data_IF_046708747991
#
_entry.id   IF_046708747991
#
_cell.length_a   1.000
_cell.length_b   1.000
_cell.length_c   1.000
_cell.angle_alpha   90.00
_cell.angle_beta   90.00
_cell.angle_gamma   90.00
#
_symmetry.space_group_name_H-M   'P 1'
#
loop_
_entity.id
_entity.type
_entity.pdbx_description
1 polymer ?
#
# COMPACT_ATOMS: atom_id res chain seq x y z
N UNK A 1 88.01 33.51 102.11
CA UNK A 1 87.54 34.36 101.09
C UNK A 1 87.28 33.85 99.92
N UNK A 2 87.44 32.19 99.69
CA UNK A 2 88.12 31.78 98.15
C UNK A 2 86.94 31.29 97.87
N UNK A 3 85.72 30.70 98.72
CA UNK A 3 84.64 29.51 98.60
C UNK A 3 83.50 30.19 97.89
N UNK A 4 83.42 31.36 98.70
CA UNK A 4 82.52 32.75 98.53
C UNK A 4 82.79 33.48 97.41
N UNK A 5 83.34 33.38 96.82
CA UNK A 5 83.97 34.08 95.60
C UNK A 5 83.98 33.13 94.47
N UNK A 6 84.00 31.98 94.74
CA UNK A 6 83.57 30.90 93.35
C UNK A 6 82.43 30.30 93.51
N UNK A 7 81.22 30.33 94.36
CA UNK A 7 79.96 30.66 94.05
C UNK A 7 79.21 32.03 93.25
N UNK A 8 79.81 32.91 93.80
CA UNK A 8 79.17 34.25 93.58
C UNK A 8 79.82 33.85 92.35
N UNK A 9 80.53 33.89 91.84
CA UNK A 9 81.17 33.89 90.29
C UNK A 9 80.16 32.93 89.54
N UNK A 10 79.97 31.57 89.81
CA UNK A 10 79.22 30.71 89.11
C UNK A 10 77.79 31.35 89.53
N UNK A 11 76.98 31.65 90.27
CA UNK A 11 76.06 32.16 90.17
C UNK A 11 75.82 33.31 89.62
N UNK A 12 76.53 34.38 89.72
CA UNK A 12 77.27 35.62 88.97
C UNK A 12 76.71 35.58 87.49
N UNK A 13 77.47 34.37 86.96
CA UNK A 13 77.62 33.95 85.73
C UNK A 13 76.49 33.13 85.18
N UNK A 14 75.41 32.10 86.00
CA UNK A 14 74.60 31.68 85.69
C UNK A 14 73.24 32.85 85.23
N UNK A 15 73.80 33.79 86.30
CA UNK A 15 72.35 34.67 86.41
C UNK A 15 72.60 35.82 85.15
N UNK A 16 74.15 36.03 84.59
CA UNK A 16 74.46 37.14 83.52
C UNK A 16 74.24 35.83 82.20
N UNK A 17 73.78 35.12 82.21
CA UNK A 17 74.09 33.81 81.00
C UNK A 17 72.45 33.65 80.66
N UNK A 18 71.66 33.82 82.12
CA UNK A 18 70.24 33.51 81.92
C UNK A 18 69.50 35.20 81.70
N UNK A 19 69.87 35.99 81.69
CA UNK A 19 69.90 37.37 81.29
C UNK A 19 70.24 37.68 79.90
N UNK A 20 71.22 37.16 79.19
CA UNK A 20 71.45 37.35 77.62
C UNK A 20 70.86 36.20 76.93
N UNK A 21 70.46 35.38 77.79
CA UNK A 21 68.98 34.40 76.88
C UNK A 21 68.04 35.24 77.02
N UNK A 22 67.32 35.57 77.74
CA UNK A 22 65.88 36.40 78.04
C UNK A 22 66.17 37.47 77.04
N UNK A 23 67.29 37.99 77.13
CA UNK A 23 67.56 39.63 76.00
C UNK A 23 67.10 38.89 74.51
N UNK A 24 67.75 37.77 74.40
CA UNK A 24 68.11 37.43 72.44
C UNK A 24 66.90 36.98 72.40
N UNK A 25 66.17 35.96 73.49
CA UNK A 25 64.18 35.99 73.33
C UNK A 25 63.58 37.01 72.73
N UNK A 26 63.65 37.91 73.64
CA UNK A 26 62.69 39.22 73.44
C UNK A 26 63.49 39.68 72.32
N UNK A 27 64.75 39.75 72.07
CA UNK A 27 65.03 40.36 70.50
C UNK A 27 64.71 39.59 69.53
N UNK A 28 64.74 38.08 69.14
CA UNK A 28 63.90 37.18 68.33
C UNK A 28 62.33 37.49 68.44
N UNK A 29 61.26 37.43 69.64
CA UNK A 29 59.91 37.67 69.36
C UNK A 29 59.87 39.36 68.62
N UNK A 30 60.89 40.60 68.94
CA UNK A 30 60.75 41.58 67.91
C UNK A 30 61.37 41.73 66.75
N UNK A 31 62.03 40.11 65.95
CA UNK A 31 62.43 40.29 65.23
C UNK A 31 61.31 39.61 64.04
N UNK A 32 60.76 38.45 64.88
CA UNK A 32 59.41 37.73 64.42
C UNK A 32 58.17 38.74 63.98
N UNK A 33 58.24 39.78 65.19
CA UNK A 33 56.68 40.62 64.94
C UNK A 33 57.30 41.61 63.56
N UNK A 34 58.48 41.89 63.38
CA UNK A 34 58.77 42.99 62.27
C UNK A 34 58.92 42.17 60.82
N UNK A 35 59.17 40.79 61.02
CA UNK A 35 59.10 40.31 59.99
C UNK A 35 57.79 39.75 59.53
N UNK A 36 56.52 39.58 60.37
CA UNK A 36 55.37 39.34 60.40
C UNK A 36 54.57 40.96 59.55
N UNK A 37 54.68 42.01 60.16
CA UNK A 37 54.61 43.41 59.66
C UNK A 37 54.88 43.50 58.32
N UNK A 38 56.02 43.27 58.13
CA UNK A 38 56.73 43.41 56.84
C UNK A 38 56.47 42.42 55.88
N UNK A 39 55.94 40.93 56.10
CA UNK A 39 55.20 40.38 55.38
C UNK A 39 53.66 40.42 54.71
N UNK A 40 52.63 41.01 55.78
CA UNK A 40 51.70 41.86 55.51
C UNK A 40 51.63 42.72 55.10
N UNK A 41 52.69 43.88 55.06
CA UNK A 41 52.61 44.73 53.99
C UNK A 41 53.28 44.29 52.34
N UNK A 42 53.92 43.51 52.67
CA UNK A 42 54.38 42.89 51.13
C UNK A 42 53.38 42.16 50.49
N UNK A 43 52.25 41.53 51.27
CA UNK A 43 51.10 40.80 50.92
C UNK A 43 50.20 41.65 50.43
N UNK A 44 49.92 43.16 51.19
CA UNK A 44 48.82 44.14 51.12
C UNK A 44 49.59 44.38 49.78
N UNK A 45 50.32 44.98 49.65
CA UNK A 45 51.26 45.42 48.23
C UNK A 45 50.97 44.64 47.18
N UNK A 46 51.09 43.28 47.34
CA UNK A 46 50.94 42.30 46.45
C UNK A 46 49.71 42.56 45.85
N UNK A 47 48.44 42.90 46.46
CA UNK A 47 47.48 42.49 46.29
C UNK A 47 46.77 43.69 45.82
N UNK A 48 47.54 45.09 46.01
CA UNK A 48 47.19 46.26 45.37
C UNK A 48 47.87 46.44 44.07
N UNK A 49 48.68 45.62 43.57
CA UNK A 49 49.33 45.87 42.52
C UNK A 49 48.73 44.46 41.29
N UNK A 50 48.19 43.59 41.64
CA UNK A 50 46.95 42.98 41.14
C UNK A 50 45.97 43.61 40.81
N UNK A 51 45.02 44.44 41.76
CA UNK A 51 44.03 45.01 41.42
C UNK A 51 44.71 45.89 40.31
N UNK A 52 46.13 46.91 40.40
CA UNK A 52 46.31 47.73 39.44
C UNK A 52 46.49 46.98 38.45
N UNK A 53 47.19 45.75 37.91
CA UNK A 53 47.44 45.36 36.95
C UNK A 53 46.03 44.93 35.84
N UNK A 54 45.25 44.44 36.55
CA UNK A 54 43.63 43.82 36.09
C UNK A 54 43.06 45.35 35.71
N UNK A 55 42.96 46.41 36.47
CA UNK A 55 42.76 47.95 36.03
C UNK A 55 43.38 48.19 34.55
N UNK A 56 44.71 47.84 34.64
CA UNK A 56 45.76 48.44 33.55
C UNK A 56 45.00 47.13 31.90
N UNK A 57 44.91 46.08 32.40
CA UNK A 57 44.32 45.13 31.55
C UNK A 57 42.78 45.14 30.73
N UNK A 58 42.17 45.60 32.10
CA UNK A 58 40.51 45.93 32.09
C UNK A 58 40.77 47.55 30.43
N UNK A 59 41.36 48.61 30.70
CA UNK A 59 41.79 49.49 29.97
C UNK A 59 42.81 49.43 28.48
N UNK A 60 43.08 48.80 28.53
CA UNK A 60 43.58 47.57 26.98
C UNK A 60 42.66 47.14 26.65
N UNK A 61 41.84 46.46 27.23
CA UNK A 61 40.32 45.53 26.60
C UNK A 61 39.70 46.85 25.84
N UNK A 62 39.43 48.06 26.66
CA UNK A 62 38.86 49.03 26.27
C UNK A 62 39.12 49.82 25.01
N UNK A 63 40.35 49.97 25.30
CA UNK A 63 41.01 50.01 24.46
C UNK A 63 40.78 49.52 22.37
N UNK A 64 41.43 48.09 22.72
CA UNK A 64 41.05 47.34 21.67
C UNK A 64 39.74 47.44 21.12
N UNK A 65 38.97 48.03 21.85
CA UNK A 65 37.63 47.11 21.26
C UNK A 65 36.88 48.88 20.38
N UNK A 66 37.67 49.90 21.35
CA UNK A 66 37.04 51.61 21.14
C UNK A 66 38.41 51.57 19.60
N UNK A 67 38.87 50.92 19.20
CA UNK A 67 39.79 50.83 17.75
C UNK A 67 38.94 49.68 17.10
N UNK A 68 38.65 48.88 17.13
CA UNK A 68 37.83 47.90 16.75
C UNK A 68 36.32 48.65 16.27
N UNK A 69 35.51 49.21 17.10
CA UNK A 69 34.73 50.11 16.79
C UNK A 69 34.66 51.33 15.88
N UNK A 70 36.35 52.06 15.60
CA UNK A 70 36.35 53.13 14.62
C UNK A 70 36.74 52.29 13.28
N UNK A 71 37.45 51.22 13.29
CA UNK A 71 37.79 50.36 11.75
C UNK A 71 36.68 49.92 11.68
N UNK A 72 35.50 49.46 12.03
CA UNK A 72 34.17 49.36 11.26
C UNK A 72 33.51 50.60 10.98
N UNK A 73 33.50 51.48 12.12
CA UNK A 73 33.42 52.93 11.28
C UNK A 73 33.63 53.54 10.17
N UNK A 74 35.11 53.16 10.22
CA UNK A 74 36.17 53.70 8.92
C UNK A 74 35.40 52.83 7.49
N UNK A 75 35.20 51.43 7.43
CA UNK A 75 34.49 50.78 6.13
C UNK A 75 33.32 51.12 6.10
N UNK A 76 32.20 51.50 7.00
CA UNK A 76 30.75 51.86 6.81
C UNK A 76 31.02 53.51 6.28
N UNK A 77 31.48 54.10 6.24
CA UNK A 77 31.81 55.20 5.52
C UNK A 77 32.07 55.54 4.40
N UNK A 78 32.67 54.95 3.56
CA UNK A 78 32.16 55.12 2.15
C UNK A 78 31.49 54.77 1.57
N UNK A 79 30.18 53.22 1.97
CA UNK A 79 29.46 53.01 2.03
C UNK A 79 27.50 54.13 2.06
N UNK A 80 27.78 54.87 3.08
CA UNK A 80 27.73 55.89 3.59
C UNK A 80 27.58 57.15 3.19
N UNK A 81 28.27 57.68 2.83
CA UNK A 81 28.55 58.80 1.37
C UNK A 81 28.46 58.13 0.13
N UNK A 82 28.44 56.94 -0.90
CA UNK A 82 27.78 56.58 -1.68
C UNK A 82 26.16 57.03 -1.98
N UNK A 83 25.95 56.67 -0.57
CA UNK A 83 24.49 56.41 -0.75
C UNK A 83 23.89 58.09 -0.17
N UNK A 84 24.98 59.12 0.14
CA UNK A 84 24.11 60.39 0.57
C UNK A 84 24.29 60.98 -1.19
N UNK A 85 25.26 60.49 -1.87
CA UNK A 85 25.54 60.78 -3.21
C UNK A 85 24.30 60.54 -4.00
N UNK A 86 24.22 59.40 -3.89
CA UNK A 86 22.86 58.52 -4.92
C UNK A 86 21.56 59.60 -4.44
N UNK A 87 21.70 59.99 -2.82
CA UNK A 87 20.33 60.82 -2.63
C UNK A 87 20.27 62.14 -2.98
N UNK A 88 21.17 62.81 -3.17
CA UNK A 88 21.37 63.97 -3.83
C UNK A 88 21.20 63.79 -5.34
N UNK A 89 21.34 62.92 -5.91
CA UNK A 89 20.99 62.87 -7.45
C UNK A 89 19.61 62.68 -7.65
N UNK A 90 19.15 61.86 -6.59
CA UNK A 90 17.74 61.40 -6.73
C UNK A 90 17.11 63.07 -6.53
N UNK A 91 17.50 63.27 -5.62
CA UNK A 91 16.70 64.96 -5.35
C UNK A 91 16.74 65.50 -6.44
N UNK A 92 17.74 66.00 -6.95
CA UNK A 92 18.01 66.85 -8.35
C UNK A 92 17.22 65.84 -9.38
N UNK A 93 17.49 64.78 -9.64
CA UNK A 93 15.97 63.94 -10.51
C UNK A 93 14.82 64.85 -10.18
N UNK A 94 14.30 64.66 -9.02
CA UNK A 94 13.29 64.50 -8.77
C UNK A 94 12.48 66.02 -9.17
N UNK A 95 13.57 67.16 -8.56
CA UNK A 95 13.58 68.89 -9.15
C UNK A 95 12.79 68.65 -10.32
N UNK A 96 14.15 67.99 -11.31
CA UNK A 96 14.19 68.22 -12.69
C UNK A 96 12.30 67.73 -13.28
N UNK A 97 12.13 66.68 -13.00
CA UNK A 97 10.83 66.02 -13.38
C UNK A 97 9.61 67.22 -12.59
N UNK A 98 9.77 67.32 -11.42
CA UNK A 98 8.55 68.45 -11.09
C UNK A 98 8.55 69.86 -11.55
N UNK A 99 9.57 70.31 -12.19
CA UNK A 99 9.88 71.54 -12.62
C UNK A 99 9.50 71.22 -14.40
N UNK A 100 9.73 69.86 -14.79
CA UNK A 100 9.04 69.33 -15.87
C UNK A 100 7.27 69.09 -15.81
N UNK A 101 6.74 69.00 -15.25
CA UNK A 101 5.34 68.62 -14.94
C UNK A 101 4.58 69.88 -14.75
N UNK A 102 5.38 70.91 -13.74
CA UNK A 102 4.66 72.09 -13.78
C UNK A 102 4.64 73.02 -15.54
N UNK A 103 5.74 72.91 -15.89
CA UNK A 103 6.14 73.09 -17.45
C UNK A 103 4.77 73.01 -18.56
N UNK A 104 4.80 71.26 -18.06
CA UNK A 104 3.07 70.72 -18.97
C UNK A 104 2.03 71.29 -18.44
N UNK A 105 2.14 71.44 -17.05
CA UNK A 105 0.91 72.51 -16.63
C UNK A 105 0.89 73.02 -16.67
N UNK A 106 0.94 74.33 -17.23
CA UNK A 106 1.10 75.38 -17.69
C UNK A 106 0.76 75.60 -18.88
N UNK A 107 1.62 74.97 -20.05
CA UNK A 107 1.00 74.73 -21.08
C UNK A 107 -0.49 73.74 -21.21
N UNK A 108 -0.69 73.45 -21.03
CA UNK A 108 -2.11 72.48 -20.94
C UNK A 108 -3.03 73.72 -19.52
N UNK A 109 -2.99 74.35 -18.72
CA UNK A 109 -3.95 75.90 -18.11
C UNK A 109 -4.01 76.68 -19.09
N UNK A 110 -3.07 77.19 -20.42
CA UNK A 110 -3.33 77.83 -21.73
C UNK A 110 -4.69 76.98 -22.20
N UNK A 111 -6.00 78.13 -22.55
CA UNK A 111 -6.68 77.81 -23.14
C UNK A 111 -6.60 78.48 -24.60
N UNK A 112 -5.81 78.70 -24.67
CA UNK A 112 -5.36 79.70 -26.06
C UNK A 112 -4.29 78.38 -27.09
N UNK A 113 -3.35 77.65 -26.04
CA UNK A 113 -2.92 76.78 -26.74
C UNK A 113 -3.67 75.60 -27.95
N UNK A 114 -2.79 76.05 -29.22
CA UNK A 114 -3.47 75.06 -29.99
C UNK A 114 -3.25 73.40 -30.58
N UNK A 115 -1.83 73.19 -29.25
CA UNK A 115 -1.63 71.93 -29.00
C UNK A 115 -2.48 70.73 -28.34
N UNK A 116 -3.35 71.98 -27.54
CA UNK A 116 -3.97 71.49 -26.76
C UNK A 116 -5.47 70.58 -26.97
N UNK A 117 -5.89 71.24 -28.66
CA UNK A 117 -6.78 71.80 -29.33
C UNK A 117 -7.38 70.57 -30.11
N UNK A 118 -7.27 69.46 -30.31
CA UNK A 118 -7.47 68.44 -31.58
C UNK A 118 -8.58 68.82 -32.03
N UNK A 119 -8.57 69.30 -33.08
CA UNK A 119 -10.50 69.04 -33.88
C UNK A 119 -10.86 68.08 -34.54
N UNK A 120 -10.90 66.87 -33.95
CA UNK A 120 -12.06 65.96 -34.00
C UNK A 120 -13.33 66.52 -34.90
N UNK A 121 -12.76 66.01 -36.42
CA UNK A 121 -13.79 66.03 -37.02
C UNK A 121 -14.84 65.23 -36.66
N UNK A 122 -16.45 65.92 -37.30
CA UNK A 122 -17.35 65.35 -36.54
C UNK A 122 -18.40 66.31 -36.56
N UNK A 123 -19.81 66.41 -36.81
CA UNK A 123 -20.71 67.10 -36.49
C UNK A 123 -21.51 66.68 -35.18
N UNK A 124 -22.12 67.25 -34.10
CA UNK A 124 -22.27 66.54 -33.21
C UNK A 124 -23.74 66.16 -33.48
N UNK A 125 -24.56 65.27 -33.68
CA UNK A 125 -26.19 65.21 -34.55
C UNK A 125 -27.00 65.88 -33.13
N UNK A 126 -27.36 66.42 -34.16
CA UNK A 126 -29.03 67.20 -33.30
C UNK A 126 -29.56 66.79 -32.85
N UNK A 127 -29.99 67.05 -31.21
CA UNK A 127 -31.20 66.74 -30.60
C UNK A 127 -31.99 65.77 -31.43
N UNK A 128 -33.00 66.25 -32.80
CA UNK A 128 -34.14 65.70 -33.22
C UNK A 128 -32.94 64.85 -33.96
N UNK A 129 -31.74 64.69 -34.66
CA UNK A 129 -31.20 62.94 -34.90
C UNK A 129 -31.21 62.07 -33.75
N UNK A 130 -30.62 62.22 -32.58
CA UNK A 130 -30.53 61.48 -31.30
C UNK A 130 -31.58 60.74 -31.05
N UNK A 131 -33.12 61.58 -31.06
CA UNK A 131 -33.97 61.27 -30.37
C UNK A 131 -35.36 59.85 -32.26
N UNK A 132 -34.65 60.77 -32.91
CA UNK A 132 -35.04 60.01 -34.32
C UNK A 132 -34.17 58.05 -33.97
N UNK A 133 -32.78 58.18 -33.52
CA UNK A 133 -32.10 57.08 -33.37
C UNK A 133 -32.37 56.20 -32.09
N UNK A 134 -32.94 56.79 -31.07
CA UNK A 134 -33.57 56.10 -30.18
C UNK A 134 -34.46 55.58 -30.78
N UNK A 135 -35.72 55.96 -30.59
CA UNK A 135 -36.98 55.78 -31.28
C UNK A 135 -36.45 53.98 -32.50
N UNK A 136 -35.67 54.18 -33.68
CA UNK A 136 -34.77 53.14 -34.40
C UNK A 136 -34.59 52.49 -33.18
N UNK A 137 -33.76 52.51 -32.40
CA UNK A 137 -33.49 51.38 -31.46
C UNK A 137 -34.56 50.71 -30.04
N UNK A 138 -35.35 51.58 -30.11
CA UNK A 138 -36.48 51.14 -29.17
C UNK A 138 -37.61 49.81 -30.31
N UNK A 139 -37.51 50.72 -32.20
CA UNK A 139 -38.14 49.56 -32.38
C UNK A 139 -37.22 48.14 -32.56
N UNK A 140 -36.20 48.10 -32.91
CA UNK A 140 -35.33 46.96 -33.16
C UNK A 140 -35.19 46.20 -31.79
N UNK A 141 -35.33 46.82 -30.53
CA UNK A 141 -35.45 46.13 -29.10
C UNK A 141 -36.62 45.08 -28.86
N UNK A 142 -37.67 46.35 -29.35
CA UNK A 142 -39.40 45.12 -29.31
C UNK A 142 -38.79 44.29 -30.24
N UNK A 143 -38.59 44.37 -31.78
CA UNK A 143 -38.85 43.08 -32.13
C UNK A 143 -37.61 42.19 -32.18
N UNK A 144 -36.72 42.42 -31.15
CA UNK A 144 -35.65 41.18 -30.86
C UNK A 144 -36.38 40.53 -29.85
N UNK A 145 -37.12 41.40 -28.74
CA UNK A 145 -37.78 41.10 -27.76
C UNK A 145 -39.10 40.00 -28.22
N UNK A 146 -39.96 40.31 -28.63
CA UNK A 146 -40.83 39.60 -29.64
C UNK A 146 -40.17 38.57 -29.98
N UNK A 147 -39.21 38.52 -31.17
CA UNK A 147 -38.43 36.82 -31.63
C UNK A 147 -37.68 36.00 -30.32
N UNK A 148 -37.36 36.58 -29.24
CA UNK A 148 -36.54 35.87 -27.94
C UNK A 148 -38.00 35.02 -27.46
N UNK A 149 -39.05 35.57 -26.94
CA UNK A 149 -40.67 35.15 -26.82
C UNK A 149 -40.76 34.34 -27.41
N UNK A 150 -41.10 33.94 -29.37
CA UNK A 150 -41.60 33.46 -30.12
C UNK A 150 -40.45 31.93 -29.89
N UNK A 151 -39.09 32.16 -29.73
CA UNK A 151 -37.73 31.16 -29.47
C UNK A 151 -38.13 29.89 -28.29
N UNK A 152 -38.69 30.81 -27.35
CA UNK A 152 -38.80 30.52 -25.88
C UNK A 152 -39.95 29.48 -25.68
N UNK A 153 -41.01 29.64 -26.31
CA UNK A 153 -42.01 28.99 -26.47
C UNK A 153 -41.60 27.78 -26.95
N UNK A 154 -41.34 27.88 -28.33
CA UNK A 154 -40.42 26.65 -29.72
C UNK A 154 -39.90 25.92 -28.35
N UNK A 155 -38.55 26.66 -27.77
CA UNK A 155 -37.89 25.57 -26.76
C UNK A 155 -38.56 25.07 -25.74
N UNK A 156 -39.40 25.68 -25.37
CA UNK A 156 -40.33 24.57 -24.50
C UNK A 156 -41.97 23.83 -24.71
N UNK A 157 -41.95 23.54 -25.82
CA UNK A 157 -42.58 23.16 -26.66
C UNK A 157 -41.67 21.82 -27.32
N UNK A 158 -40.16 21.48 -27.87
CA UNK A 158 -39.09 20.82 -27.84
C UNK A 158 -38.77 20.48 -27.26
N UNK A 159 -38.78 20.61 -25.81
CA UNK A 159 -38.18 20.60 -24.23
C UNK A 159 -39.69 18.74 -24.02
N UNK A 160 -40.57 19.41 -23.51
CA UNK A 160 -41.86 19.12 -23.63
C UNK A 160 -41.97 17.91 -24.11
N UNK A 161 -41.66 17.64 -25.39
CA UNK A 161 -41.97 16.65 -26.44
C UNK A 161 -40.55 15.86 -26.27
N UNK A 162 -39.44 16.41 -26.16
CA UNK A 162 -38.24 15.29 -25.97
C UNK A 162 -38.42 14.54 -24.56
N UNK A 163 -38.72 14.88 -23.55
CA UNK A 163 -38.79 14.41 -22.26
C UNK A 163 -40.22 13.26 -22.88
N UNK A 164 -41.47 13.72 -23.16
CA UNK A 164 -42.13 12.56 -23.39
C UNK A 164 -41.57 11.33 -24.11
N UNK A 165 -40.99 11.81 -25.17
CA UNK A 165 -40.38 10.71 -26.13
C UNK A 165 -39.18 9.90 -25.54
N UNK A 166 -38.31 10.68 -24.37
CA UNK A 166 -37.55 10.37 -23.13
C UNK A 166 -37.99 8.84 -22.04
N UNK A 167 -39.25 9.48 -21.56
CA UNK A 167 -39.91 8.45 -20.58
C UNK A 167 -41.07 7.61 -21.01
N UNK A 168 -41.41 7.47 -23.10
CA UNK A 168 -41.58 6.43 -23.88
C UNK A 168 -40.86 5.55 -23.85
N UNK A 169 -39.40 5.77 -24.69
CA UNK A 169 -38.38 5.33 -25.02
C UNK A 169 -37.62 4.14 -23.69
N UNK A 170 -37.62 4.86 -22.44
CA UNK A 170 -37.22 4.37 -21.16
C UNK A 170 -37.90 3.34 -20.94
N UNK A 171 -39.56 3.04 -20.69
CA UNK A 171 -40.68 2.12 -20.70
C UNK A 171 -40.42 1.32 -21.93
N UNK A 172 -40.06 1.70 -23.35
CA UNK A 172 -39.93 0.54 -23.86
C UNK A 172 -38.86 -0.31 -23.46
N UNK A 173 -37.60 0.02 -23.29
CA UNK A 173 -36.37 -0.41 -22.90
C UNK A 173 -36.73 -1.63 -22.01
N UNK A 174 -37.23 -0.96 -20.47
CA UNK A 174 -38.00 -2.07 -19.40
C UNK A 174 -39.13 -3.10 -20.08
N UNK A 175 -39.67 -2.92 -20.70
CA UNK A 175 -40.52 -3.78 -21.49
C UNK A 175 -39.73 -5.12 -22.26
N UNK A 176 -38.79 -4.48 -23.31
CA UNK A 176 -37.58 -5.36 -23.87
C UNK A 176 -37.14 -6.30 -23.02
N UNK A 177 -36.54 -5.64 -21.99
CA UNK A 177 -36.06 -6.40 -21.06
C UNK A 177 -36.96 -7.38 -20.23
N UNK A 178 -37.87 -7.14 -20.03
CA UNK A 178 -38.57 -8.33 -19.42
C UNK A 178 -38.88 -9.31 -20.30
N UNK A 179 -39.24 -8.95 -21.32
CA UNK A 179 -39.38 -9.84 -22.53
C UNK A 179 -38.37 -10.79 -22.43
N UNK A 180 -36.77 -10.25 -22.99
CA UNK A 180 -35.56 -11.08 -23.05
C UNK A 180 -35.48 -12.10 -21.57
N UNK A 181 -35.81 -11.41 -20.54
CA UNK A 181 -35.83 -12.52 -19.17
C UNK A 181 -36.77 -13.71 -19.49
N UNK A 182 -37.89 -13.23 -20.15
CA UNK A 182 -39.02 -14.08 -19.99
C UNK A 182 -38.22 -15.36 -21.41
N UNK A 183 -37.84 -15.24 -22.23
CA UNK A 183 -37.47 -15.86 -23.60
C UNK A 183 -36.03 -16.67 -23.11
N UNK A 184 -35.31 -15.97 -22.31
CA UNK A 184 -34.36 -16.41 -21.76
C UNK A 184 -34.42 -17.96 -20.93
N UNK A 185 -35.80 -17.40 -19.91
CA UNK A 185 -35.75 -18.46 -19.51
C UNK A 185 -36.97 -19.94 -19.83
N UNK A 186 -37.46 -19.37 -20.95
CA UNK A 186 -37.96 -20.43 -21.79
C UNK A 186 -37.04 -21.08 -22.57
N UNK A 187 -36.10 -20.47 -23.42
CA UNK A 187 -35.24 -21.34 -23.89
C UNK A 187 -33.99 -22.44 -23.02
N UNK A 188 -33.71 -21.91 -21.35
CA UNK A 188 -32.99 -22.63 -20.87
C UNK A 188 -34.28 -23.83 -20.40
N UNK A 189 -35.65 -23.81 -20.42
CA UNK A 189 -36.05 -25.03 -20.13
C UNK A 189 -36.70 -25.86 -21.50
N UNK A 190 -36.79 -25.04 -22.55
CA UNK A 190 -35.98 -25.65 -23.62
C UNK A 190 -35.40 -27.14 -23.85
N UNK A 191 -33.85 -26.13 -23.84
CA UNK A 191 -32.89 -26.83 -23.28
C UNK A 191 -32.71 -27.85 -22.32
N UNK A 192 -33.12 -28.04 -21.49
CA UNK A 192 -33.53 -29.11 -20.16
C UNK A 192 -34.57 -29.85 -20.52
N UNK A 193 -34.89 -29.41 -21.49
CA UNK A 193 -36.10 -30.78 -21.68
C UNK A 193 -35.43 -31.62 -23.19
N UNK A 194 -34.64 -30.83 -23.95
CA UNK A 194 -33.92 -31.08 -25.03
C UNK A 194 -33.06 -32.33 -24.46
N UNK A 195 -32.36 -31.85 -23.73
CA UNK A 195 -31.54 -32.59 -22.87
C UNK A 195 -31.73 -34.17 -22.05
N UNK A 196 -33.25 -33.93 -21.31
CA UNK A 196 -34.15 -34.82 -20.68
C UNK A 196 -34.26 -36.28 -22.35
N UNK A 197 -34.91 -35.14 -23.10
CA UNK A 197 -35.56 -35.73 -24.11
C UNK A 197 -34.19 -37.20 -24.52
N UNK A 198 -32.83 -36.09 -24.91
CA UNK A 198 -31.53 -36.97 -25.33
C UNK A 198 -31.67 -37.79 -24.85
N UNK A 199 -31.49 -38.22 -23.77
CA UNK A 199 -31.20 -39.02 -22.74
C UNK A 199 -32.09 -40.26 -22.47
N UNK A 200 -33.41 -39.97 -22.80
CA UNK A 200 -34.51 -40.78 -22.96
C UNK A 200 -34.42 -41.96 -24.34
N UNK A 201 -33.81 -41.07 -25.31
CA UNK A 201 -33.86 -41.49 -26.70
C UNK A 201 -32.33 -42.63 -26.72
N UNK A 202 -31.54 -41.87 -25.94
CA UNK A 202 -30.15 -42.79 -25.40
C UNK A 202 -30.46 -44.59 -24.76
N UNK A 203 -31.19 -44.29 -23.65
CA UNK A 203 -32.29 -45.54 -23.04
C UNK A 203 -32.92 -46.11 -23.78
N UNK A 204 -33.44 -45.54 -24.87
CA UNK A 204 -34.71 -46.37 -25.71
C UNK A 204 -33.40 -46.94 -26.63
N UNK A 205 -32.78 -46.20 -27.36
CA UNK A 205 -31.64 -46.80 -27.79
C UNK A 205 -30.75 -48.20 -27.80
N UNK A 206 -30.21 -48.10 -26.35
CA UNK A 206 -29.84 -48.98 -25.82
C UNK A 206 -30.77 -50.13 -25.49
N UNK A 207 -31.91 -50.27 -25.44
CA UNK A 207 -33.06 -50.96 -24.87
C UNK A 207 -33.37 -51.89 -26.26
N UNK A 208 -33.71 -51.29 -27.78
CA UNK A 208 -33.84 -51.54 -28.51
C UNK A 208 -32.49 -52.65 -29.40
N UNK A 209 -31.37 -52.00 -29.13
CA UNK A 209 -30.38 -52.86 -29.05
C UNK A 209 -30.09 -54.06 -28.55
N UNK A 210 -30.88 -54.28 -27.12
CA UNK A 210 -30.65 -55.20 -26.33
C UNK A 210 -31.73 -56.36 -26.97
N UNK A 211 -33.15 -55.91 -27.28
CA UNK A 211 -34.28 -56.40 -28.10
C UNK A 211 -33.46 -56.72 -28.76
N UNK A 212 -33.17 -56.87 -29.79
CA UNK A 212 -32.63 -56.94 -31.37
C UNK A 212 -31.46 -58.61 -31.22
N UNK A 213 -30.89 -58.23 -30.11
CA UNK A 213 -29.62 -59.21 -29.74
C UNK A 213 -30.29 -60.24 -29.09
N UNK A 214 -31.33 -60.54 -28.08
CA UNK A 214 -32.11 -61.18 -27.45
C UNK A 214 -32.73 -61.97 -28.70
N UNK A 215 -33.64 -61.18 -29.55
CA UNK A 215 -34.06 -61.79 -30.73
C UNK A 215 -33.53 -62.56 -31.84
N UNK A 216 -32.19 -62.83 -31.61
CA UNK A 216 -30.95 -63.15 -32.57
C UNK A 216 -30.73 -64.28 -32.03
N UNK A 217 -30.36 -64.68 -30.29
CA UNK A 217 -29.81 -65.09 -29.34
C UNK A 217 -31.19 -66.29 -29.78
N UNK A 218 -32.58 -66.13 -29.50
CA UNK A 218 -33.78 -66.45 -29.90
C UNK A 218 -33.88 -67.55 -31.35
N UNK A 219 -33.73 -66.59 -32.54
CA UNK A 219 -32.96 -67.20 -34.03
C UNK A 219 -32.19 -68.31 -33.57
N UNK A 220 -31.26 -68.11 -33.26
CA UNK A 220 -29.58 -68.45 -33.55
C UNK A 220 -30.44 -69.70 -32.33
N UNK A 221 -30.47 -70.00 -31.42
CA UNK A 221 -31.07 -71.12 -30.50
C UNK A 221 -32.04 -71.86 -31.28
N UNK A 222 -33.06 -70.73 -32.07
CA UNK A 222 -34.38 -71.91 -32.53
C UNK A 222 -32.94 -73.10 -33.88
N UNK A 223 -32.61 -72.33 -34.64
CA UNK A 223 -31.63 -72.79 -35.80
C UNK A 223 -31.05 -74.29 -35.30
N UNK A 224 -30.33 -73.80 -34.21
CA UNK A 224 -29.62 -74.98 -33.36
C UNK A 224 -30.43 -76.22 -33.16
N UNK A 225 -31.39 -75.75 -32.51
CA UNK A 225 -32.65 -77.09 -31.99
C UNK A 225 -32.98 -77.58 -33.06
N UNK A 226 -33.30 -76.93 -34.34
CA UNK A 226 -33.63 -77.38 -35.36
C UNK A 226 -32.99 -78.22 -35.92
N UNK A 227 -31.56 -77.86 -36.46
CA UNK A 227 -30.40 -78.55 -36.65
C UNK A 227 -30.38 -80.08 -35.96
N UNK A 228 -30.54 -79.71 -34.83
CA UNK A 228 -29.91 -80.65 -33.66
C UNK A 228 -31.51 -82.02 -33.95
N UNK A 229 -32.65 -81.17 -34.01
CA UNK A 229 -33.97 -82.37 -34.40
C UNK A 229 -33.85 -83.21 -35.37
N UNK A 230 -33.46 -82.24 -36.58
CA UNK A 230 -33.36 -83.05 -37.44
C UNK A 230 -32.44 -84.06 -37.78
N UNK A 231 -31.20 -83.97 -36.98
CA UNK A 231 -30.39 -84.67 -36.97
C UNK A 231 -30.50 -86.23 -36.34
N UNK A 232 -31.32 -86.23 -34.99
CA UNK A 232 -31.82 -86.96 -33.90
C UNK A 232 -32.98 -87.49 -34.98
N UNK A 233 -33.71 -87.09 -35.65
CA UNK A 233 -35.06 -87.60 -36.44
C UNK A 233 -34.33 -88.74 -37.46
N UNK A 234 -32.91 -88.09 -38.10
CA UNK A 234 -32.11 -89.07 -38.94
C UNK A 234 -31.30 -90.09 -38.20
N UNK A 235 -31.21 -90.17 -36.68
CA UNK A 235 -30.91 -90.90 -36.02
C UNK A 235 -29.15 -90.60 -36.43
N UNK A 236 -28.63 -89.63 -36.27
CA UNK A 236 -27.82 -88.93 -36.54
C UNK A 236 -27.32 -88.24 -35.00
N UNK A 237 -25.85 -88.54 -34.80
CA UNK A 237 -25.62 -88.09 -33.30
C UNK A 237 -25.29 -86.55 -33.27
N UNK A 238 -25.67 -86.09 -32.04
CA UNK A 238 -25.58 -84.54 -31.89
C UNK A 238 -24.43 -84.09 -32.71
N UNK A 239 -24.46 -82.36 -32.89
CA UNK A 239 -23.26 -82.17 -33.61
C UNK A 239 -22.53 -81.67 -32.37
N UNK A 240 -20.67 -82.44 -32.60
CA UNK A 240 -19.63 -81.93 -31.79
C UNK A 240 -19.67 -80.78 -30.80
N UNK A 241 -19.81 -79.90 -31.35
CA UNK A 241 -19.89 -78.83 -30.56
C UNK A 241 -20.95 -78.69 -29.27
N UNK A 242 -22.13 -79.36 -29.21
CA UNK A 242 -22.73 -79.82 -28.11
C UNK A 242 -22.20 -80.85 -27.60
N UNK A 243 -21.48 -82.00 -27.95
CA UNK A 243 -20.41 -82.54 -26.95
C UNK A 243 -19.73 -82.21 -26.21
N UNK A 244 -19.03 -81.30 -26.57
CA UNK A 244 -18.34 -80.54 -26.36
C UNK A 244 -18.42 -79.56 -25.24
N UNK A 245 -19.70 -78.60 -25.20
CA UNK A 245 -19.98 -77.96 -24.65
C UNK A 245 -20.76 -79.03 -23.29
N UNK A 246 -21.31 -80.10 -23.48
CA UNK A 246 -21.60 -80.64 -22.91
C UNK A 246 -20.21 -81.52 -21.90
N UNK A 247 -19.37 -81.76 -22.34
CA UNK A 247 -18.08 -82.04 -21.52
C UNK A 247 -17.75 -80.79 -20.94
N UNK A 248 -17.30 -79.61 -20.95
CA UNK A 248 -17.19 -78.40 -20.53
C UNK A 248 -18.18 -78.47 -19.60
N UNK A 249 -19.54 -78.41 -19.33
CA UNK A 249 -20.48 -78.09 -18.40
C UNK A 249 -20.06 -79.63 -16.81
N UNK A 250 -19.42 -80.42 -17.49
CA UNK A 250 -19.61 -81.38 -16.53
C UNK A 250 -18.31 -81.05 -15.98
N UNK A 251 -17.20 -80.77 -16.85
CA UNK A 251 -15.83 -80.46 -16.14
C UNK A 251 -16.11 -79.25 -15.27
N UNK A 252 -16.81 -78.07 -15.46
CA UNK A 252 -17.27 -77.42 -14.78
C UNK A 252 -17.94 -77.69 -13.22
N UNK A 253 -19.13 -78.28 -13.47
CA UNK A 253 -19.61 -79.13 -12.63
C UNK A 253 -18.85 -80.48 -11.42
N UNK A 254 -17.60 -80.37 -12.05
CA UNK A 254 -16.68 -81.80 -11.27
C UNK A 254 -15.65 -80.43 -10.84
N UNK A 255 -15.42 -79.90 -11.43
CA UNK A 255 -14.37 -78.24 -11.26
C UNK A 255 -14.83 -77.85 -9.83
N UNK A 256 -16.64 -77.40 -10.00
CA UNK A 256 -17.17 -76.82 -8.71
C UNK A 256 -17.31 -77.85 -7.34
N UNK A 257 -17.83 -79.40 -7.98
CA UNK A 257 -17.85 -80.49 -6.73
C UNK A 257 -16.28 -80.50 -6.50
N UNK A 258 -15.39 -80.23 -6.90
CA UNK A 258 -14.20 -80.69 -6.14
C UNK A 258 -13.76 -79.66 -5.57
N UNK A 259 -13.86 -78.33 -5.93
CA UNK A 259 -14.08 -76.75 -5.23
C UNK A 259 -14.12 -77.05 -4.01
N UNK A 260 -15.70 -77.10 -4.21
CA UNK A 260 -16.84 -76.92 -3.03
C UNK A 260 -16.04 -78.52 -1.79
N UNK A 261 -15.72 -79.64 -2.48
CA UNK A 261 -15.25 -80.38 -1.63
C UNK A 261 -13.60 -80.32 -1.06
N UNK A 262 -12.94 -79.60 -1.53
CA UNK A 262 -11.94 -78.89 -1.15
C UNK A 262 -12.26 -78.04 -0.42
N UNK A 263 -13.26 -77.05 -0.61
CA UNK A 263 -13.61 -76.20 0.58
C UNK A 263 -14.65 -76.27 1.91
N UNK A 264 -14.82 -77.90 1.87
CA UNK A 264 -15.15 -78.64 2.82
C UNK A 264 -14.17 -79.76 3.52
N UNK A 265 -13.14 -79.77 2.93
CA UNK A 265 -12.16 -80.82 3.33
C UNK A 265 -11.13 -79.86 4.15
N UNK A 266 -10.85 -78.23 3.98
CA UNK A 266 -10.20 -77.71 4.81
C UNK A 266 -11.34 -76.25 5.02
N UNK A 267 -12.24 -76.53 6.19
CA UNK A 267 -12.90 -75.44 6.76
C UNK A 267 -12.67 -74.34 7.00
N UNK A 268 -11.16 -74.34 7.35
CA UNK A 268 -10.02 -73.43 8.62
C UNK A 268 -9.24 -72.79 7.50
N UNK A 269 -8.34 -72.83 6.51
CA UNK A 269 -7.29 -72.33 5.91
C UNK A 269 -7.49 -71.96 4.93
N UNK A 270 -7.84 -70.35 4.52
CA UNK A 270 -7.86 -69.16 3.18
C UNK A 270 -6.38 -69.87 2.94
N UNK A 271 -5.88 -70.38 2.13
CA UNK A 271 -4.72 -70.38 1.50
C UNK A 271 -4.54 -68.91 0.34
N UNK A 272 -4.30 -67.95 1.23
CA UNK A 272 -4.11 -66.67 0.27
C UNK A 272 -2.50 -66.57 0.26
N UNK A 273 -1.82 -65.84 -0.73
CA UNK A 273 -0.39 -65.65 -0.71
C UNK A 273 -0.11 -64.09 -0.30
N UNK A 274 -1.18 -63.43 -0.29
CA UNK A 274 -1.17 -62.14 -0.10
C UNK A 274 -1.03 -61.71 1.81
N UNK A 275 -0.10 -60.56 1.50
CA UNK A 275 0.28 -60.73 3.17
C UNK A 275 -1.07 -59.35 3.80
N UNK A 276 -1.31 -60.52 4.76
CA UNK A 276 -2.65 -59.50 5.89
C UNK A 276 -2.07 -58.25 5.75
N UNK A 277 -3.28 -57.40 5.49
CA UNK A 277 -2.99 -56.24 6.45
C UNK A 277 -2.68 -55.73 8.00
N UNK A 278 -2.42 -54.90 8.55
CA UNK A 278 -2.18 -54.63 10.04
C UNK A 278 -3.80 -54.03 10.08
N UNK A 279 -4.96 -54.14 10.85
CA UNK A 279 -6.47 -53.79 11.31
C UNK A 279 -5.90 -52.64 12.16
N UNK A 280 -5.22 -52.11 13.26
CA UNK A 280 -5.36 -51.99 14.12
C UNK A 280 -4.03 -51.09 14.30
N UNK A 281 -3.82 -49.29 14.90
CA UNK A 281 -2.92 -49.12 15.38
C UNK A 281 -2.77 -48.86 17.08
N UNK A 282 -1.37 -48.51 17.80
CA UNK A 282 -1.61 -48.70 19.29
C UNK A 282 -0.79 -46.79 18.82
N UNK A 283 -2.21 -46.35 20.06
CA UNK A 283 -1.54 -44.64 19.46
C UNK A 283 -0.44 -44.99 20.67
N UNK A 284 0.74 -43.43 20.70
CA UNK A 284 1.65 -43.16 20.78
C UNK A 284 1.49 -41.91 22.22
N UNK A 285 0.08 -41.61 22.43
CA UNK A 285 0.15 -40.50 23.41
C UNK A 285 -0.13 -41.02 24.80
N UNK A 286 1.15 -40.10 25.54
CA UNK A 286 1.37 -40.12 26.87
C UNK A 286 0.07 -40.45 28.02
N UNK A 287 -1.24 -39.93 27.51
CA UNK A 287 -2.62 -40.16 28.63
C UNK A 287 -3.32 -41.18 27.79
N UNK A 288 -3.25 -41.84 26.75
CA UNK A 288 -3.60 -43.62 26.40
C UNK A 288 -3.42 -44.70 26.55
N UNK A 289 -3.97 -45.64 26.99
CA UNK A 289 -3.72 -46.77 27.09
C UNK A 289 -3.41 -47.61 25.93
N UNK A 290 -1.81 -48.32 25.85
CA UNK A 290 -1.78 -48.95 24.69
C UNK A 290 -2.23 -50.24 24.12
N UNK A 291 -3.49 -49.95 23.84
CA UNK A 291 -4.53 -50.55 23.78
C UNK A 291 -4.33 -50.77 21.74
N UNK A 292 -4.59 -51.62 20.98
CA UNK A 292 -5.11 -51.35 19.52
C UNK A 292 -6.09 -50.82 19.03
N UNK A 293 -6.09 -49.91 18.29
CA UNK A 293 -7.96 -49.00 17.82
C UNK A 293 -7.74 -49.20 16.44
N UNK A 294 -8.79 -49.84 16.06
CA UNK A 294 -8.90 -49.88 14.43
C UNK A 294 -9.05 -48.30 13.91
N UNK A 295 -8.07 -47.86 12.98
CA UNK A 295 -8.00 -46.92 12.48
C UNK A 295 -9.58 -46.43 11.46
N UNK A 296 -10.64 -47.02 12.02
CA UNK A 296 -11.42 -46.40 11.89
C UNK A 296 -12.00 -45.88 9.80
N UNK A 297 -12.59 -45.11 9.73
CA UNK A 297 -13.31 -44.53 8.34
C UNK A 297 -11.59 -43.54 7.84
N UNK A 298 -11.21 -43.74 8.34
CA UNK A 298 -9.78 -42.80 7.92
C UNK A 298 -8.58 -43.84 7.65
N UNK A 299 -8.32 -45.20 7.33
CA UNK A 299 -7.65 -46.31 7.42
C UNK A 299 -6.34 -45.44 6.50
N UNK A 300 -5.09 -45.48 6.78
CA UNK A 300 -3.86 -45.71 6.37
C UNK A 300 -4.00 -46.54 4.99
N UNK A 301 -4.24 -45.81 4.16
CA UNK A 301 -4.13 -46.41 2.14
C UNK A 301 -3.18 -46.37 2.11
N UNK A 302 -2.12 -47.67 2.01
CA UNK A 302 -0.78 -48.00 1.17
C UNK A 302 -0.76 -47.77 0.06
N UNK A 303 -0.61 -46.64 -0.55
CA UNK A 303 -0.77 -46.43 -2.42
C UNK A 303 -0.10 -47.58 -3.24
N UNK A 304 -0.80 -48.52 -3.94
CA UNK A 304 -0.32 -49.53 -4.57
C UNK A 304 0.51 -48.83 -5.45
N UNK A 305 2.40 -49.74 -5.41
CA UNK A 305 2.85 -49.43 -5.90
C UNK A 305 2.49 -49.44 -7.65
N UNK A 306 2.96 -48.57 -8.62
CA UNK A 306 2.44 -48.40 -9.94
C UNK A 306 2.39 -49.57 -10.75
N UNK A 307 1.91 -50.21 -10.67
CA UNK A 307 2.02 -51.26 -11.61
C UNK A 307 2.59 -51.13 -13.42
N UNK A 308 3.03 -51.89 -14.00
CA UNK A 308 3.75 -51.54 -14.98
C UNK A 308 3.01 -51.29 -16.31
N UNK A 309 1.62 -51.25 -16.14
CA UNK A 309 0.66 -50.86 -17.30
C UNK A 309 0.69 -48.70 -16.81
N UNK A 310 1.08 -48.25 -15.96
CA UNK A 310 1.08 -47.12 -15.54
C UNK A 310 1.52 -46.02 -16.55
N UNK A 311 2.52 -46.54 -17.71
CA UNK A 311 3.54 -45.36 -18.65
C UNK A 311 2.58 -45.20 -19.40
N UNK A 312 1.28 -45.30 -19.71
CA UNK A 312 0.77 -44.31 -20.52
C UNK A 312 -0.72 -43.12 -20.67
N UNK A 313 -0.28 -42.76 -19.16
CA UNK A 313 -1.12 -41.51 -18.59
C UNK A 313 0.01 -40.38 -19.26
N UNK A 314 -0.89 -39.46 -19.90
CA UNK A 314 -0.34 -38.36 -20.34
C UNK A 314 -1.26 -37.23 -19.88
N UNK A 315 -1.00 -36.01 -19.19
CA UNK A 315 -1.81 -35.09 -17.95
C UNK A 315 -2.26 -34.36 -19.18
N UNK A 316 -3.49 -33.84 -19.00
CA UNK A 316 -4.19 -32.77 -19.58
C UNK A 316 -3.15 -31.80 -19.63
N UNK A 317 -3.20 -30.84 -21.32
CA UNK A 317 -2.51 -29.51 -21.41
C UNK A 317 -3.55 -28.64 -21.01
N UNK A 318 -3.63 -27.59 -19.56
CA UNK A 318 -4.33 -26.48 -19.63
C UNK A 318 -4.33 -25.46 -20.64
N UNK A 319 -5.46 -24.93 -21.27
CA UNK A 319 -5.81 -23.73 -22.34
C UNK A 319 -5.60 -22.46 -21.71
N UNK A 320 -4.43 -21.88 -21.71
CA UNK A 320 -4.84 -20.21 -21.20
C UNK A 320 -6.41 -19.78 -21.85
N UNK A 321 -6.87 -18.97 -20.33
CA UNK A 321 -8.03 -18.60 -20.38
C UNK A 321 -7.88 -16.95 -21.49
N UNK A 322 -8.34 -16.88 -22.37
CA UNK A 322 -8.54 -15.24 -22.93
C UNK A 322 -9.56 -14.73 -22.31
N UNK A 323 -9.29 -13.90 -21.77
CA UNK A 323 -9.60 -12.62 -21.00
C UNK A 323 -11.06 -12.12 -21.85
#
# INVERSE_FOLDING_TARGET
MSQIFLNFTFSFWVYCSGLLLRDREEELCILYEKINIQEMLCRNGDTEMQVMDEKIRFLKLKVAEKKRQMKLWFKALPVRNALDAHLVVLQIQYSQCKDRIKQMEEIFADPTNESRKRDLGGEDPSPPELLKKIEQLEVELVQKEKKLLETDFLYEHVSRLTDRMRVATENRKQDTLLLAKRTNALQKKVKDRTQKMMALLAELSMKQALAIKLQQEMRDKERFLMTVSSRIDQGLPPPKETENEWLKVLRNEKMQKEAAEKQAAAPYCVHTTAEQRPTAYIPDDEYSLPLPRPYGALAPFKPTEPGSNMRHFRKPVVKPIEI
#
